data_IF_924363281494
#
_entry.id   IF_924363281494
#
_cell.length_a   1.000
_cell.length_b   1.000
_cell.length_c   1.000
_cell.angle_alpha   90.00
_cell.angle_beta   90.00
_cell.angle_gamma   90.00
#
_symmetry.space_group_name_H-M   'P 1'
#
loop_
_entity.id
_entity.type
_entity.pdbx_description
1 polymer ?
#
# COMPACT_ATOMS: atom_id res chain seq x y z
N UNK A 1 -19.99 -6.22 -14.82
CA UNK A 1 -20.46 -5.42 -14.02
C UNK A 1 -21.17 -3.81 -14.54
N UNK A 2 -21.47 -3.35 -13.50
CA UNK A 2 -22.17 -2.01 -14.75
C UNK A 2 -21.42 -0.63 -14.78
N UNK A 3 -21.31 -0.11 -15.95
CA UNK A 3 -20.70 1.01 -16.63
C UNK A 3 -20.30 2.38 -15.34
N UNK A 4 -21.28 2.46 -14.14
CA UNK A 4 -21.27 3.09 -13.23
C UNK A 4 -20.11 2.90 -12.08
N UNK A 5 -19.67 1.61 -12.12
CA UNK A 5 -18.75 1.13 -11.43
C UNK A 5 -17.51 0.91 -11.28
N UNK A 6 -16.80 0.88 -13.08
CA UNK A 6 -15.90 0.68 -13.74
C UNK A 6 -15.69 2.85 -13.86
N UNK A 7 -16.57 3.35 -13.97
CA UNK A 7 -16.30 4.79 -13.87
C UNK A 7 -16.23 5.30 -12.60
N UNK A 8 -16.86 5.22 -11.56
CA UNK A 8 -16.31 5.48 -10.07
C UNK A 8 -14.78 4.83 -9.61
N UNK A 9 -14.60 3.62 -9.92
CA UNK A 9 -13.00 3.60 -9.79
C UNK A 9 -12.23 4.12 -10.89
N UNK A 10 -12.41 4.62 -12.04
CA UNK A 10 -11.60 5.23 -12.69
C UNK A 10 -11.15 6.66 -12.01
N UNK A 11 -12.41 7.58 -11.69
CA UNK A 11 -12.12 8.91 -11.18
C UNK A 11 -11.80 8.36 -10.00
N UNK A 12 -11.56 7.54 -8.77
CA UNK A 12 -10.83 7.85 -7.73
C UNK A 12 -9.27 7.65 -7.95
N UNK A 13 -8.77 6.42 -8.85
CA UNK A 13 -7.61 6.56 -9.47
C UNK A 13 -7.46 7.55 -10.13
N UNK A 14 -7.95 8.35 -10.82
CA UNK A 14 -7.53 9.21 -11.29
C UNK A 14 -7.29 10.39 -10.48
N UNK A 15 -8.27 10.61 -9.45
CA UNK A 15 -8.32 11.94 -8.60
C UNK A 15 -6.71 11.24 -7.68
N UNK A 16 -6.54 10.32 -7.20
CA UNK A 16 -5.06 10.25 -6.54
C UNK A 16 -3.85 10.30 -7.43
N UNK A 17 -4.29 10.10 -8.63
CA UNK A 17 -2.94 10.11 -9.32
C UNK A 17 -2.58 11.28 -9.39
N UNK A 18 -3.79 12.71 -9.97
CA UNK A 18 -3.33 14.48 -9.63
C UNK A 18 -3.00 14.64 -8.12
N UNK A 19 -3.27 13.55 -7.07
CA UNK A 19 -2.78 14.65 -5.72
C UNK A 19 -1.58 14.07 -5.62
N UNK A 20 -1.34 12.93 -5.85
CA UNK A 20 0.27 12.17 -5.96
C UNK A 20 1.17 13.25 -6.54
N UNK A 21 0.45 13.24 -8.17
CA UNK A 21 1.48 14.29 -9.16
C UNK A 21 2.32 15.84 -8.60
N UNK A 22 1.63 15.88 -7.68
CA UNK A 22 2.21 17.29 -7.16
C UNK A 22 3.86 16.96 -6.35
N UNK A 23 4.12 15.96 -6.05
CA UNK A 23 5.67 15.72 -5.61
C UNK A 23 5.97 14.29 -6.77
N UNK A 24 5.17 13.74 -6.93
CA UNK A 24 6.03 12.85 -7.82
C UNK A 24 5.18 13.41 -9.73
N UNK A 25 5.73 14.25 -10.34
CA UNK A 25 5.26 14.90 -11.43
C UNK A 25 4.70 14.03 -12.37
N UNK A 26 5.54 12.86 -12.67
CA UNK A 26 4.93 11.97 -13.57
C UNK A 26 3.75 11.11 -13.01
N UNK A 27 3.65 11.11 -12.37
CA UNK A 27 2.14 10.08 -11.27
C UNK A 27 0.76 10.29 -12.70
N UNK A 28 0.61 9.11 -12.61
CA UNK A 28 -0.42 9.21 -13.74
C UNK A 28 -1.35 7.76 -13.39
N UNK A 29 -2.70 8.07 -14.27
CA UNK A 29 -3.41 6.19 -14.04
C UNK A 29 -2.48 5.66 -15.43
N UNK A 30 -2.76 4.26 -15.05
CA UNK A 30 -2.27 3.59 -16.33
C UNK A 30 -3.99 2.78 -16.42
N UNK A 31 -4.25 2.30 -18.01
CA UNK A 31 -4.71 1.61 -18.28
C UNK A 31 -4.17 -0.17 -18.61
N UNK A 32 -5.36 -1.37 -18.19
CA UNK A 32 -4.71 -2.43 -18.19
C UNK A 32 -3.98 -3.13 -17.47
N UNK A 33 -3.76 -4.38 -17.12
CA UNK A 33 -3.02 -4.94 -16.21
C UNK A 33 -1.99 -4.50 -15.27
N UNK A 34 -1.79 -3.77 -13.92
CA UNK A 34 -0.87 -3.27 -14.14
C UNK A 34 -1.02 -2.58 -12.39
N UNK A 35 -0.02 -1.57 -12.21
CA UNK A 35 -0.50 -0.77 -11.29
C UNK A 35 -1.36 0.69 -10.99
N UNK A 36 -2.26 1.22 -10.27
CA UNK A 36 -3.36 2.00 -10.52
C UNK A 36 -2.87 3.12 -10.80
N UNK A 37 -1.83 3.54 -10.23
CA UNK A 37 -1.00 4.71 -10.51
C UNK A 37 0.49 3.99 -10.83
N UNK A 38 0.79 4.95 -11.92
CA UNK A 38 2.40 4.72 -12.45
C UNK A 38 3.16 6.20 -12.19
N UNK A 39 4.44 5.66 -12.46
CA UNK A 39 5.71 7.01 -12.54
C UNK A 39 5.71 7.43 -11.23
N UNK A 40 5.55 6.54 -9.58
CA UNK A 40 5.94 6.53 -8.65
C UNK A 40 6.72 5.21 -8.00
N UNK A 41 7.37 5.26 -7.17
CA UNK A 41 8.46 4.38 -6.38
C UNK A 41 7.78 3.51 -5.64
N UNK A 42 6.24 3.62 -5.48
CA UNK A 42 5.48 2.66 -4.72
C UNK A 42 4.59 2.15 -5.34
N UNK A 43 3.68 1.19 -5.04
CA UNK A 43 2.12 0.29 -5.29
C UNK A 43 1.29 0.95 -4.46
N UNK A 44 0.58 1.68 -4.96
CA UNK A 44 -1.00 2.36 -4.68
C UNK A 44 -1.95 1.88 -5.01
N UNK A 45 -2.73 0.79 -4.52
CA UNK A 45 -4.11 0.11 -4.92
C UNK A 45 -5.03 0.99 -4.97
N UNK A 46 -5.84 1.49 -5.68
CA UNK A 46 -6.79 2.41 -5.25
C UNK A 46 -8.44 1.90 -5.29
N UNK A 47 -9.28 2.08 -4.29
CA UNK A 47 -10.60 1.24 -4.37
C UNK A 47 -11.50 2.06 -4.04
N UNK A 48 -12.28 1.57 -5.01
CA UNK A 48 -13.75 2.79 -4.41
C UNK A 48 -14.88 1.84 -4.06
N UNK A 49 -15.04 1.42 -3.54
CA UNK A 49 -16.14 0.15 -2.82
C UNK A 49 -16.99 0.49 -1.62
N UNK A 50 -18.41 -0.27 -1.81
CA UNK A 50 -19.15 0.06 -0.46
C UNK A 50 -18.97 -1.12 0.73
N UNK A 51 -18.25 -1.53 0.41
CA UNK A 51 -17.65 -2.95 1.05
C UNK A 51 -16.40 -2.78 1.37
N UNK A 52 -16.00 -3.37 2.59
CA UNK A 52 -14.61 -3.08 3.14
C UNK A 52 -14.11 -4.32 3.27
N UNK A 53 -12.94 -4.83 2.59
CA UNK A 53 -12.38 -6.08 2.79
C UNK A 53 -10.91 -5.83 2.10
N UNK A 54 -10.13 -4.95 3.86
CA UNK A 54 -8.70 -4.52 3.48
C UNK A 54 -7.76 -5.72 3.05
N UNK A 55 -8.13 -7.19 3.97
CA UNK A 55 -7.04 -8.32 3.10
C UNK A 55 -7.04 -8.34 2.43
N UNK A 56 -8.01 -8.83 1.71
CA UNK A 56 -7.83 -9.19 0.39
C UNK A 56 -7.29 -8.25 -0.98
N UNK A 57 -7.48 -6.64 -0.61
CA UNK A 57 -7.10 -5.59 -1.20
C UNK A 57 -6.00 -6.19 -0.98
N UNK A 58 -4.98 -5.95 0.34
CA UNK A 58 -3.81 -5.98 0.33
C UNK A 58 -2.87 -6.87 -0.09
N UNK A 59 -3.55 -7.90 -0.54
CA UNK A 59 -2.89 -9.65 -0.98
C UNK A 59 -3.04 -8.87 -2.13
N UNK A 60 -3.70 -8.28 -2.79
CA UNK A 60 -4.00 -8.05 -4.54
C UNK A 60 -2.27 -7.24 -4.77
N UNK A 61 -1.97 -6.10 -3.75
CA UNK A 61 -0.99 -4.87 -4.21
C UNK A 61 0.41 -5.63 -4.00
N UNK A 62 0.33 -6.57 -2.41
CA UNK A 62 1.65 -7.36 -2.31
C UNK A 62 1.78 -8.70 -3.34
N UNK A 63 1.04 -9.38 -4.10
CA UNK A 63 1.18 -10.36 -5.12
C UNK A 63 2.10 -9.40 -6.54
N UNK A 64 1.36 -7.90 -6.65
CA UNK A 64 1.77 -7.38 -7.82
C UNK A 64 2.85 -6.36 -7.58
N UNK A 65 3.23 -5.87 -6.23
CA UNK A 65 5.06 -5.59 -5.99
C UNK A 65 6.00 -6.89 -5.62
N UNK A 66 5.31 -7.92 -5.51
CA UNK A 66 6.14 -8.92 -5.37
C UNK A 66 7.51 -9.03 -4.58
N UNK A 67 7.35 -7.82 -3.78
CA UNK A 67 8.39 -7.47 -2.24
C UNK A 67 9.72 -6.40 -3.19
N UNK A 68 9.23 -5.88 -4.27
CA UNK A 68 10.21 -4.90 -4.66
C UNK A 68 9.71 -3.30 -4.91
N UNK A 69 8.84 -3.36 -4.13
CA UNK A 69 8.90 -1.68 -3.89
C UNK A 69 7.25 -1.64 -2.42
N UNK A 70 7.76 -0.32 -2.02
CA UNK A 70 6.44 -0.84 -0.84
C UNK A 70 5.05 -0.47 -1.58
N UNK A 71 4.07 -1.10 -0.75
CA UNK A 71 3.10 -1.17 -1.18
C UNK A 71 1.94 -1.26 0.15
N UNK A 72 1.01 -0.67 -0.79
CA UNK A 72 -0.06 0.32 0.40
C UNK A 72 -2.12 0.47 -0.50
N UNK A 73 -3.35 0.37 -0.01
CA UNK A 73 -4.74 0.69 -0.52
C UNK A 73 -4.74 2.00 -0.11
N UNK A 74 -5.25 2.67 -1.13
CA UNK A 74 -5.98 3.74 -1.04
C UNK A 74 -7.51 3.55 -1.16
N UNK A 75 -8.30 3.52 0.00
CA UNK A 75 -9.51 2.98 -0.43
C UNK A 75 -10.61 4.66 0.17
N UNK A 76 -11.23 4.76 -0.84
CA UNK A 76 -12.26 5.97 -0.71
C UNK A 76 -13.68 5.11 -0.82
N UNK A 77 -14.18 5.49 0.79
CA UNK A 77 -15.44 5.43 1.26
C UNK A 77 -16.69 5.82 0.83
N UNK A 78 -17.74 5.02 1.07
CA UNK A 78 -19.11 6.09 0.94
C UNK A 78 -19.30 6.97 1.80
N UNK A 79 -19.52 8.35 0.75
CA UNK A 79 -20.02 9.41 0.97
C UNK A 79 -18.56 10.15 0.40
N UNK A 80 -17.34 9.72 0.30
CA UNK A 80 -16.33 10.74 -0.06
C UNK A 80 -16.54 11.37 -1.41
N UNK A 81 -16.42 12.14 -1.62
CA UNK A 81 -16.07 12.98 -2.54
C UNK A 81 -15.00 12.72 -4.06
N UNK A 82 -14.83 12.16 -5.10
CA UNK A 82 -14.24 11.73 -6.38
C UNK A 82 -13.10 13.35 -6.88
N UNK A 83 -13.32 14.53 -5.92
CA UNK A 83 -12.41 15.87 -6.49
C UNK A 83 -11.09 15.38 -5.66
N UNK A 84 -9.93 16.00 -6.18
CA UNK A 84 -8.77 16.19 -5.50
C UNK A 84 -8.58 16.54 -4.25
N UNK A 85 -9.12 17.61 -3.65
CA UNK A 85 -9.65 18.19 -2.97
C UNK A 85 -10.31 17.38 -1.90
N UNK A 86 -10.77 16.00 -1.93
CA UNK A 86 -11.50 14.63 -1.36
C UNK A 86 -10.42 13.75 -0.99
N UNK A 87 -8.97 13.79 -2.07
CA UNK A 87 -8.18 12.61 -1.47
C UNK A 87 -7.69 12.59 -0.38
N UNK A 88 -6.85 13.79 0.40
CA UNK A 88 -6.01 13.13 1.59
C UNK A 88 -7.42 13.06 2.75
N UNK A 89 -8.49 12.81 2.40
CA UNK A 89 -9.88 12.03 3.34
C UNK A 89 -10.12 11.29 3.29
N UNK A 90 -8.89 10.28 2.13
CA UNK A 90 -9.44 8.55 2.08
C UNK A 90 -8.71 8.01 2.88
N UNK A 91 -8.94 6.77 3.26
CA UNK A 91 -8.24 5.99 4.17
C UNK A 91 -6.87 5.06 3.64
N UNK A 92 -5.70 5.20 3.97
CA UNK A 92 -4.65 4.73 3.32
C UNK A 92 -4.30 3.88 4.22
N UNK A 93 -3.74 2.26 4.07
CA UNK A 93 -3.69 0.82 5.16
C UNK A 93 -2.73 0.50 4.59
N UNK A 94 -2.05 -0.42 5.46
CA UNK A 94 -0.85 -1.23 4.76
C UNK A 94 -0.32 -2.03 5.63
N UNK A 95 0.23 -3.03 5.93
CA UNK A 95 0.89 -4.44 7.00
C UNK A 95 1.10 -3.31 7.76
N UNK A 96 1.00 -3.48 9.32
CA UNK A 96 1.90 -2.58 10.50
C UNK A 96 3.32 -2.73 10.55
N UNK A 97 3.47 -3.79 10.24
CA UNK A 97 5.41 -3.92 9.90
C UNK A 97 5.82 -2.94 8.80
N UNK A 98 4.86 -2.75 7.53
CA UNK A 98 5.73 -1.88 7.00
C UNK A 98 5.37 -0.54 7.70
N UNK A 99 3.79 -0.33 8.31
CA UNK A 99 4.20 1.25 8.53
C UNK A 99 4.91 1.80 9.84
N UNK A 100 5.88 0.47 10.67
CA UNK A 100 6.72 0.56 11.90
C UNK A 100 7.81 0.55 11.01
N UNK A 101 8.28 0.28 10.05
CA UNK A 101 9.60 0.99 8.86
C UNK A 101 9.06 2.44 8.37
N UNK A 102 8.63 2.45 7.95
CA UNK A 102 8.24 3.92 7.79
C UNK A 102 8.70 5.10 8.73
N UNK A 103 7.81 4.34 10.23
CA UNK A 103 8.02 5.11 11.16
C UNK A 103 9.45 5.53 11.80
N UNK A 104 10.23 4.46 11.58
CA UNK A 104 11.27 4.48 12.40
C UNK A 104 12.08 5.05 10.99
N UNK A 105 12.20 5.03 10.08
CA UNK A 105 12.97 5.89 8.86
C UNK A 105 12.24 7.57 8.80
N UNK A 106 11.17 7.87 9.18
CA UNK A 106 11.02 9.56 9.72
C UNK A 106 11.63 9.62 11.01
N UNK A 107 12.12 8.88 11.51
CA UNK A 107 12.70 8.86 12.63
C UNK A 107 11.71 8.92 14.13
N UNK A 108 10.49 8.21 13.97
CA UNK A 108 9.65 8.24 15.30
C UNK A 108 10.38 7.38 16.22
N UNK A 109 11.12 6.58 15.53
CA UNK A 109 11.79 5.40 16.74
C UNK A 109 13.08 6.22 17.64
N UNK A 110 12.82 5.39 19.22
CA UNK A 110 14.48 5.50 19.82
C UNK A 110 15.62 5.14 19.13
N UNK A 111 16.85 5.52 18.92
CA UNK A 111 17.86 5.04 18.97
C UNK A 111 18.09 4.46 19.90
N UNK A 112 17.95 3.01 20.13
CA UNK A 112 18.07 2.34 21.17
C UNK A 112 19.45 0.87 20.30
N UNK A 113 20.24 0.49 20.67
CA UNK A 113 21.15 -0.41 20.44
C UNK A 113 21.23 -1.57 20.85
N UNK A 114 19.58 -1.95 21.68
CA UNK A 114 19.78 -3.39 21.96
C UNK A 114 19.20 -3.77 21.33
N UNK A 115 20.02 -5.38 21.34
CA UNK A 115 19.82 -6.36 20.44
C UNK A 115 19.10 -7.42 20.63
N UNK A 116 18.11 -7.21 21.81
CA UNK A 116 17.14 -7.74 21.92
C UNK A 116 15.70 -7.58 21.47
N UNK A 117 15.67 -6.23 20.65
CA UNK A 117 14.02 -6.22 20.27
C UNK A 117 13.74 -7.13 19.08
N UNK A 118 12.52 -7.47 18.95
CA UNK A 118 11.48 -8.53 18.56
C UNK A 118 11.88 -7.15 16.96
N UNK A 119 12.66 -7.29 15.96
CA UNK A 119 12.54 -6.18 15.08
C UNK A 119 11.92 -7.04 13.95
N UNK A 120 10.96 -6.27 13.09
CA UNK A 120 9.92 -7.09 11.73
C UNK A 120 10.87 -6.84 10.61
N UNK A 121 11.11 -7.60 9.76
CA UNK A 121 11.88 -7.78 8.78
C UNK A 121 11.06 -9.26 7.77
N UNK A 122 11.28 -8.59 6.46
CA UNK A 122 10.50 -9.15 5.51
C UNK A 122 11.35 -10.43 5.21
N UNK A 123 10.51 -11.64 5.27
CA UNK A 123 11.08 -13.15 4.20
C UNK A 123 11.74 -12.71 3.32
N UNK A 124 13.24 -13.40 3.14
CA UNK A 124 13.53 -13.12 1.54
C UNK A 124 12.88 -14.14 0.92
N UNK A 125 12.39 -15.13 1.07
CA UNK A 125 11.91 -16.30 0.64
C UNK A 125 10.46 -15.80 0.21
N UNK A 126 9.84 -15.42 0.93
CA UNK A 126 8.09 -15.64 0.22
C UNK A 126 7.47 -13.50 0.68
N UNK A 127 8.73 -13.02 1.07
CA UNK A 127 7.98 -11.29 1.39
C UNK A 127 7.63 -11.56 2.48
N UNK A 128 6.88 -12.46 3.52
CA UNK A 128 5.92 -12.04 4.70
C UNK A 128 6.73 -11.43 5.39
N UNK A 129 5.75 -10.93 6.70
CA UNK A 129 6.53 -10.15 7.73
C UNK A 129 6.94 -11.97 8.82
N UNK A 130 8.21 -11.49 9.57
CA UNK A 130 8.34 -12.56 10.12
C UNK A 130 9.44 -11.47 11.52
N UNK A 131 9.70 -11.79 11.96
CA UNK A 131 11.00 -11.67 13.43
C UNK A 131 12.36 -11.96 12.99
N UNK A 132 13.50 -11.09 13.54
CA UNK A 132 14.47 -11.29 13.20
C UNK A 132 14.63 -12.08 14.13
N UNK A 133 15.78 -13.35 13.77
CA UNK A 133 15.84 -15.12 14.09
C UNK A 133 14.91 -15.58 14.46
N UNK A 134 13.64 -15.22 13.89
CA UNK A 134 12.63 -15.88 13.97
C UNK A 134 12.10 -16.77 12.80
N UNK A 135 11.79 -17.82 12.42
CA UNK A 135 11.65 -18.92 11.21
C UNK A 135 10.47 -18.10 10.92
N UNK A 136 10.04 -17.75 9.64
CA UNK A 136 9.22 -17.40 8.46
C UNK A 136 7.97 -18.52 9.01
N UNK A 137 6.51 -18.07 9.55
CA UNK A 137 6.00 -19.12 10.11
C UNK A 137 4.97 -19.13 8.65
N UNK A 138 5.11 -18.37 7.31
CA UNK A 138 4.43 -18.48 6.00
C UNK A 138 4.89 -19.99 5.75
N UNK A 139 6.68 -19.84 5.35
CA UNK A 139 7.25 -20.45 4.40
C UNK A 139 8.27 -21.13 5.04
N UNK A 140 8.18 -21.34 6.92
CA UNK A 140 9.07 -21.78 7.80
C UNK A 140 10.52 -21.74 7.09
N UNK A 141 10.72 -20.16 6.42
CA UNK A 141 12.08 -20.32 6.49
C UNK A 141 12.91 -19.69 7.50
N UNK A 142 14.09 -19.87 7.41
CA UNK A 142 14.89 -19.18 8.82
C UNK A 142 15.73 -18.19 8.25
N UNK A 143 15.87 -17.97 6.73
CA UNK A 143 16.42 -16.84 6.31
C UNK A 143 15.61 -15.67 5.96
#
# INVERSE_FOLDING_TARGET
MSQSRKYRGYASERSVALYLSQWWSGAAVQRGNGKDVVNVPFDAEVKSRSTFAPMEWLRQAAKRSQGKQPYFVVARMNGQGDSQEAVPEYLAFMRFGDLVQLLLQAGYGDIQTDSDKLVPERCTQCGSWKLVNVPCRTCNAYL
#
